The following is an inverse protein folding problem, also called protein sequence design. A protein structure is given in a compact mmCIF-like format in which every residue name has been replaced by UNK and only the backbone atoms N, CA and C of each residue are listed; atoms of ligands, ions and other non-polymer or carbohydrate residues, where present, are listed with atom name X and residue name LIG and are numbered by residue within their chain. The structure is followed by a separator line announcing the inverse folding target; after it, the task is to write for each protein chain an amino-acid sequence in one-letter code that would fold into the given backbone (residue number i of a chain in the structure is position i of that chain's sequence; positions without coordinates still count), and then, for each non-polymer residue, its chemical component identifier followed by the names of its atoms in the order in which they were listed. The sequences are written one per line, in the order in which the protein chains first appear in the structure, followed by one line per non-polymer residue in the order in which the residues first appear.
data_IF_445554882015
#
_entry.id   IF_445554882015
#
_cell.length_a   1.000
_cell.length_b   1.000
_cell.length_c   1.000
_cell.angle_alpha   90.00
_cell.angle_beta   90.00
_cell.angle_gamma   90.00
#
_symmetry.space_group_name_H-M   'P 1'
#
loop_
_entity.id
_entity.type
_entity.pdbx_description
1 polymer ?
#
# COMPACT_ATOMS: atom_id res chain seq x y z
N UNK A 1 -2.88 4.40 10.15
CA UNK A 1 -2.17 4.07 9.04
C UNK A 1 -0.32 4.47 9.25
N UNK A 2 0.20 3.57 8.73
CA UNK A 2 1.60 3.50 9.24
C UNK A 2 2.11 3.81 7.48
N UNK A 3 3.09 4.07 7.31
CA UNK A 3 3.94 4.90 5.96
C UNK A 3 5.68 4.94 5.75
N UNK A 4 6.42 4.28 5.20
CA UNK A 4 7.71 4.26 4.95
C UNK A 4 7.99 4.29 3.34
N UNK A 5 8.99 5.50 3.24
CA UNK A 5 9.98 5.73 2.31
C UNK A 5 10.94 4.65 2.18
N UNK A 6 11.11 4.03 1.08
CA UNK A 6 12.60 3.08 0.88
C UNK A 6 12.97 4.16 -0.12
N UNK A 7 14.08 4.40 -0.16
CA UNK A 7 14.86 4.65 -1.36
C UNK A 7 16.11 4.45 -1.65
N UNK A 8 16.58 3.73 -3.01
CA UNK A 8 17.80 3.25 -3.59
C UNK A 8 18.93 4.35 -4.04
N UNK A 9 20.15 4.26 -3.37
CA UNK A 9 20.98 5.45 -3.53
C UNK A 9 21.68 5.29 -4.93
N UNK A 10 21.24 4.34 -5.65
CA UNK A 10 21.74 4.26 -6.85
C UNK A 10 21.31 5.28 -8.06
N UNK A 11 22.16 4.79 -9.40
CA UNK A 11 21.95 5.86 -10.07
C UNK A 11 20.79 6.07 -11.56
N UNK A 12 19.89 4.83 -10.86
CA UNK A 12 18.29 4.68 -11.46
C UNK A 12 17.92 4.23 -9.65
N UNK A 13 17.52 5.66 -9.57
CA UNK A 13 16.29 6.00 -8.24
C UNK A 13 14.92 5.65 -8.07
N UNK A 14 15.20 4.57 -8.05
CA UNK A 14 13.93 4.06 -7.64
C UNK A 14 13.05 4.08 -6.02
N UNK A 15 12.00 4.62 -6.11
CA UNK A 15 11.59 5.03 -5.27
C UNK A 15 9.85 4.12 -4.68
N UNK A 16 10.06 3.56 -3.36
CA UNK A 16 8.79 2.64 -2.78
C UNK A 16 8.55 3.29 -2.23
N UNK A 17 7.25 3.68 -2.08
CA UNK A 17 6.22 3.84 -0.78
C UNK A 17 5.57 2.62 0.25
N UNK A 18 5.95 2.38 1.37
CA UNK A 18 4.85 1.55 2.10
C UNK A 18 4.28 1.98 3.07
N UNK A 19 3.05 1.84 3.13
CA UNK A 19 1.77 2.93 3.74
C UNK A 19 1.02 1.02 4.03
N UNK A 20 0.27 1.18 5.38
CA UNK A 20 -0.75 -0.03 5.70
C UNK A 20 -1.51 0.78 6.88
N UNK A 21 -2.87 -0.23 7.13
CA UNK A 21 -3.83 -0.22 7.95
C UNK A 21 -4.34 1.38 7.50
N UNK A 22 -4.88 1.63 5.96
CA UNK A 22 -5.86 2.59 6.01
C UNK A 22 -7.19 2.94 6.95
N UNK A 23 -7.62 1.47 6.67
CA UNK A 23 -9.30 1.38 7.52
C UNK A 23 -10.06 2.30 7.15
N UNK A 24 -10.16 2.02 5.86
CA UNK A 24 -11.37 3.13 5.21
C UNK A 24 -11.19 4.39 5.56
N UNK A 25 -10.07 4.80 6.18
CA UNK A 25 -10.25 6.35 6.20
C UNK A 25 -9.76 6.97 4.90
N UNK A 26 -10.65 7.86 4.20
CA UNK A 26 -10.35 8.91 3.01
C UNK A 26 -9.56 9.90 3.35
N UNK A 27 -9.54 10.23 4.78
CA UNK A 27 -8.75 11.47 5.14
C UNK A 27 -7.26 10.98 5.20
N UNK A 28 -6.98 9.74 5.57
CA UNK A 28 -5.52 9.08 5.38
C UNK A 28 -5.32 9.32 4.45
N UNK A 29 -6.06 8.36 3.64
CA UNK A 29 -6.10 7.65 2.55
C UNK A 29 -5.46 9.15 1.25
N UNK A 30 -6.04 10.05 1.66
CA UNK A 30 -5.87 11.15 0.88
C UNK A 30 -4.43 11.83 1.22
N UNK A 31 -4.12 11.71 2.59
CA UNK A 31 -2.37 12.14 2.70
C UNK A 31 -1.32 11.64 2.77
N UNK A 32 -2.04 10.01 2.45
CA UNK A 32 -1.13 9.41 1.88
C UNK A 32 -0.79 9.49 0.34
N UNK A 33 -1.56 9.75 -0.80
CA UNK A 33 -1.76 9.90 -1.80
C UNK A 33 -0.41 11.11 -2.17
N UNK A 34 -0.78 12.32 -1.02
CA UNK A 34 -1.05 13.58 -1.51
C UNK A 34 1.17 13.55 -1.27
N UNK A 35 1.32 12.58 0.16
CA UNK A 35 2.77 12.61 0.16
C UNK A 35 3.22 11.44 -0.86
N UNK A 36 2.86 10.29 -1.45
CA UNK A 36 3.37 9.65 -2.52
C UNK A 36 3.61 10.48 -3.79
N UNK A 37 2.34 11.33 -4.17
CA UNK A 37 2.78 12.11 -5.11
C UNK A 37 4.24 13.01 -4.76
N UNK A 38 4.14 13.85 -3.58
CA UNK A 38 5.06 15.05 -3.37
C UNK A 38 6.59 13.68 -3.27
N UNK A 39 6.49 13.04 -2.58
CA UNK A 39 7.78 12.43 -2.97
C UNK A 39 8.58 12.01 -4.11
N UNK A 40 7.51 11.98 -4.93
CA UNK A 40 7.86 11.32 -6.63
C UNK A 40 8.20 10.07 -6.67
N UNK A 41 7.27 9.23 -5.57
CA UNK A 41 7.86 7.34 -5.48
C UNK A 41 6.96 6.72 -6.91
N UNK A 42 7.84 5.70 -6.95
CA UNK A 42 7.21 5.09 -8.70
C UNK A 42 6.15 4.07 -7.99
N UNK A 43 6.44 3.39 -7.00
CA UNK A 43 5.07 2.68 -6.85
C UNK A 43 4.66 2.74 -5.30
N UNK A 44 3.68 2.32 -4.93
CA UNK A 44 3.16 2.18 -3.65
C UNK A 44 2.75 1.06 -2.82
N UNK A 45 3.51 0.04 -2.03
CA UNK A 45 2.79 -1.29 -1.65
C UNK A 45 2.45 -0.83 -0.29
N UNK A 46 0.73 -1.15 -0.33
CA UNK A 46 0.00 -1.53 0.99
C UNK A 46 0.13 -2.64 1.24
N UNK A 47 0.44 -2.63 2.77
CA UNK A 47 0.43 -3.84 3.67
C UNK A 47 -0.66 -4.42 4.15
N UNK A 48 -1.91 -4.48 3.70
CA UNK A 48 -3.19 -4.37 4.20
C UNK A 48 -4.37 -3.40 4.66
N UNK A 49 -5.41 -3.87 5.19
CA UNK A 49 -6.32 -3.37 6.19
C UNK A 49 -6.59 -2.27 5.30
N UNK A 50 -7.10 -1.96 4.04
CA UNK A 50 -7.60 -1.08 3.33
C UNK A 50 -8.71 -0.64 3.74
N UNK A 51 -10.27 -1.11 3.86
CA UNK A 51 -10.96 -0.49 3.51
C UNK A 51 -12.02 -0.78 4.73
N UNK A 52 -12.00 -1.79 5.88
CA UNK A 52 -12.95 -2.10 6.98
C UNK A 52 -11.81 -1.91 8.17
N UNK A 53 -12.39 -1.21 8.67
CA UNK A 53 -11.70 -0.84 10.19
C UNK A 53 -11.70 -1.70 11.37
N UNK A 54 -12.55 -3.02 10.73
CA UNK A 54 -12.29 -3.63 12.43
C UNK A 54 -12.84 -3.75 13.14
N UNK A 55 -13.31 -4.89 13.99
CA UNK A 55 -15.12 -5.36 14.59
C UNK A 55 -14.63 -4.42 16.51
N UNK A 56 -12.73 -4.58 16.65
CA UNK A 56 -12.07 -3.76 17.84
C UNK A 56 -12.31 -2.77 17.86
N UNK A 57 -11.91 -1.78 17.27
CA UNK A 57 -11.30 -0.10 16.53
C UNK A 57 -13.02 0.42 16.31
N UNK A 58 -12.61 1.89 16.27
CA UNK A 58 -13.22 3.00 16.49
C UNK A 58 -13.19 3.16 15.17
N UNK A 59 -14.20 3.88 14.86
CA UNK A 59 -14.06 4.07 13.38
C UNK A 59 -13.03 5.21 13.02
N UNK A 60 -12.08 5.24 12.58
CA UNK A 60 -10.99 6.49 12.08
C UNK A 60 -11.66 7.61 11.46
N UNK A 61 -10.67 8.99 11.47
CA UNK A 61 -11.33 10.30 10.98
C UNK A 61 -11.39 9.64 9.67
N UNK A 62 -11.98 10.78 9.43
CA UNK A 62 -12.90 10.35 7.53
C UNK A 62 -13.10 9.44 7.18
N UNK A 63 -13.68 8.10 8.00
CA UNK A 63 -14.02 7.08 7.74
C UNK A 63 -15.16 7.18 6.35
N UNK A 64 -14.62 6.74 5.51
CA UNK A 64 -15.51 6.30 3.72
C UNK A 64 -14.74 5.44 3.28
N UNK A 65 -14.98 4.36 2.81
CA UNK A 65 -14.77 3.46 2.13
C UNK A 65 -15.06 3.68 0.72
N UNK A 66 -15.92 4.14 0.18
CA UNK A 66 -16.42 4.26 -1.28
C UNK A 66 -15.15 5.08 -1.64
N UNK A 67 -14.59 6.31 -0.75
CA UNK A 67 -13.87 7.71 -1.49
C UNK A 67 -12.50 6.86 -1.37
N UNK A 68 -11.82 6.18 -0.74
CA UNK A 68 -10.51 4.79 -0.48
C UNK A 68 -10.85 4.44 -1.93
N UNK A 69 -11.86 3.38 -2.40
CA UNK A 69 -11.81 3.11 -3.50
C UNK A 69 -11.75 3.61 -4.55
N UNK A 70 -12.44 4.81 -4.79
CA UNK A 70 -11.82 6.27 -5.58
C UNK A 70 -10.67 6.49 -6.09
N UNK A 71 -10.07 6.53 -4.71
CA UNK A 71 -8.61 7.30 -4.88
C UNK A 71 -8.01 6.04 -5.11
N UNK A 72 -7.58 5.03 -4.77
CA UNK A 72 -6.63 3.77 -5.53
C UNK A 72 -6.66 3.42 -6.47
N UNK A 73 -8.41 3.18 -7.40
CA UNK A 73 -8.50 2.32 -8.17
C UNK A 73 -7.70 2.99 -9.64
N UNK A 74 -7.36 4.53 -9.45
CA UNK A 74 -6.81 5.14 -10.10
C UNK A 74 -5.45 4.72 -10.39
N UNK A 75 -4.94 4.31 -9.37
CA UNK A 75 -3.71 4.12 -8.93
C UNK A 75 -2.60 2.98 -9.23
N UNK A 76 -4.08 2.07 -9.46
CA UNK A 76 -4.14 0.18 -9.62
C UNK A 76 -2.69 -0.26 -10.49
N UNK A 77 -2.33 0.61 -11.55
CA UNK A 77 -0.85 0.08 -12.34
C UNK A 77 0.28 0.41 -11.36
N UNK A 78 0.18 1.36 -10.13
CA UNK A 78 1.12 1.62 -9.14
C UNK A 78 1.59 0.96 -7.74
N UNK A 79 -0.01 0.01 -7.56
CA UNK A 79 0.06 -0.47 -6.38
C UNK A 79 0.43 -2.05 -6.25
N UNK A 80 1.08 -2.34 -5.41
CA UNK A 80 1.53 -3.36 -4.39
C UNK A 80 0.69 -3.96 -3.78
N UNK A 81 0.27 -4.85 -2.87
CA UNK A 81 -0.65 -4.87 -1.96
C UNK A 81 -0.43 -6.41 -1.72
N UNK A 82 -0.65 -6.67 -0.20
CA UNK A 82 -0.51 -7.84 0.31
C UNK A 82 -1.89 -7.66 1.52
N UNK A 83 -2.02 -9.07 2.08
CA UNK A 83 -3.72 -8.98 2.84
C UNK A 83 -2.92 -9.12 4.46
N UNK A 84 -3.85 -7.67 4.41
CA UNK A 84 -3.96 -7.52 5.93
C UNK A 84 -5.35 -8.51 6.63
N UNK A 85 -5.20 -8.47 7.99
CA UNK A 85 -6.04 -9.38 8.92
C UNK A 85 -8.05 -8.92 8.50
N UNK A 86 -7.92 -7.84 7.94
CA UNK A 86 -9.13 -7.45 7.99
C UNK A 86 -9.54 -7.52 6.16
N UNK A 87 -8.76 -7.72 5.24
CA UNK A 87 -8.80 -7.33 4.08
C UNK A 87 -9.73 -9.04 3.58
N UNK A 88 -11.14 -8.74 2.54
CA UNK A 88 -12.05 -9.68 2.48
C UNK A 88 -11.75 -10.20 1.12
N UNK A 89 -12.80 -10.99 0.71
CA UNK A 89 -13.30 -11.48 -0.88
C UNK A 89 -13.92 -9.85 -1.38
N UNK A 90 -14.83 -9.45 -0.55
CA UNK A 90 -15.58 -8.67 -1.19
C UNK A 90 -15.03 -7.39 -1.35
N UNK A 91 -13.80 -6.97 -0.32
CA UNK A 91 -12.92 -5.97 -0.67
C UNK A 91 -12.54 -6.01 -2.02
N UNK A 92 -11.56 -7.10 -2.31
CA UNK A 92 -11.67 -7.75 -3.92
C UNK A 92 -12.19 -7.84 -4.93
N UNK A 93 -13.69 -7.32 -4.44
CA UNK A 93 -14.26 -7.13 -5.96
C UNK A 93 -14.48 -6.09 -6.01
N UNK A 94 -14.39 -4.84 -4.97
CA UNK A 94 -14.37 -3.55 -5.49
C UNK A 94 -13.03 -2.63 -5.69
N UNK A 95 -12.26 -2.70 -5.40
CA UNK A 95 -10.67 -3.16 -5.74
C UNK A 95 -9.92 -3.58 -6.88
N UNK A 96 -9.68 -2.76 -7.91
CA UNK A 96 -8.87 -3.31 -8.96
C UNK A 96 -7.47 -3.66 -9.22
N UNK A 97 -7.09 -3.86 -7.92
CA UNK A 97 -5.96 -4.55 -7.81
C UNK A 97 -5.43 -5.72 -6.97
N UNK A 98 -4.74 -6.93 -7.22
CA UNK A 98 -4.57 -7.69 -6.32
C UNK A 98 -4.42 -7.44 -4.82
N UNK A 99 -5.56 -7.67 -3.87
CA UNK A 99 -4.82 -7.76 -2.13
C UNK A 99 -5.04 -8.83 -1.63
N UNK A 100 -5.46 -9.97 -1.74
CA UNK A 100 -5.25 -11.06 -1.36
C UNK A 100 -4.50 -11.93 -0.73
N UNK A 101 -3.26 -11.74 -1.28
CA UNK A 101 -2.05 -12.33 -1.28
C UNK A 101 -1.52 -12.13 0.28
N UNK A 102 -1.13 -13.04 0.62
CA UNK A 102 -0.62 -13.11 2.18
C UNK A 102 0.99 -12.86 2.45
N UNK A 103 1.76 -12.74 1.27
CA UNK A 103 2.88 -12.20 1.46
C UNK A 103 3.26 -12.04 0.08
N UNK A 104 4.39 -11.06 0.00
CA UNK A 104 5.25 -10.67 -1.46
C UNK A 104 6.33 -10.45 -1.35
N UNK A 105 7.21 -10.79 -2.48
CA UNK A 105 8.74 -10.33 -2.66
C UNK A 105 8.50 -9.40 -3.68
N UNK A 106 9.25 -7.67 -3.39
CA UNK A 106 9.70 -6.59 -3.96
C UNK A 106 11.00 -6.43 -4.56
N UNK A 107 11.52 -6.60 -5.69
CA UNK A 107 12.79 -6.49 -5.97
C UNK A 107 13.30 -5.21 -6.25
N UNK A 108 13.87 -4.45 -5.89
CA UNK A 108 14.59 -3.41 -6.38
C UNK A 108 16.15 -3.67 -7.01
N UNK A 109 15.96 -3.19 -8.28
CA UNK A 109 17.53 -3.97 -9.16
C UNK A 109 17.89 -2.59 -9.56
N UNK A 110 19.31 -2.27 -9.17
CA UNK A 110 20.09 -1.68 -9.35
C UNK A 110 20.66 -1.64 -10.73
N UNK A 111 21.35 -0.70 -11.51
CA UNK A 111 22.46 -0.84 -12.80
C UNK A 111 23.29 -2.25 -12.59
N UNK A 112 23.09 -3.20 -13.15
CA UNK A 112 23.70 -4.33 -13.43
C UNK A 112 24.14 -5.20 -12.57
N UNK A 113 22.50 -5.34 -12.22
CA UNK A 113 22.75 -5.76 -10.79
C UNK A 113 22.89 -5.85 -9.49
N UNK A 114 23.83 -4.52 -9.37
CA UNK A 114 24.71 -3.90 -8.46
C UNK A 114 23.46 -3.16 -7.57
N UNK A 115 23.52 -3.69 -6.04
CA UNK A 115 22.79 -2.96 -5.26
C UNK A 115 21.57 -3.24 -5.19
N UNK A 116 20.60 -4.27 -5.62
CA UNK A 116 19.65 -4.79 -5.75
C UNK A 116 19.40 -5.21 -4.31
N UNK A 117 17.61 -5.18 -3.95
CA UNK A 117 17.63 -5.16 -2.67
C UNK A 117 15.55 -5.85 -2.69
N UNK A 118 16.31 -6.89 -2.03
CA UNK A 118 14.65 -8.19 -2.14
C UNK A 118 13.99 -7.90 -0.73
N UNK A 119 12.87 -7.30 -1.01
CA UNK A 119 11.64 -6.91 0.42
C UNK A 119 10.94 -7.87 0.39
N UNK A 120 11.08 -8.53 1.51
CA UNK A 120 9.72 -9.67 1.98
C UNK A 120 8.51 -8.72 2.43
N UNK A 121 7.76 -8.98 2.01
CA UNK A 121 6.24 -7.91 2.31
C UNK A 121 5.35 -8.56 3.04
N UNK A 122 4.79 -8.36 4.12
CA UNK A 122 3.88 -9.04 4.97
C UNK A 122 3.03 -7.94 5.69
N UNK A 123 2.06 -7.98 5.98
CA UNK A 123 0.99 -7.63 7.09
C UNK A 123 1.68 -8.04 8.62
N UNK A 124 2.02 -9.18 8.84
CA UNK A 124 2.53 -9.76 10.20
C UNK A 124 1.53 -10.31 11.08
N UNK A 125 0.38 -10.23 10.32
CA UNK A 125 -0.70 -11.44 10.99
C UNK A 125 -0.23 -13.18 11.04
N UNK A 126 -0.25 -13.56 10.14
CA UNK A 126 0.25 -14.94 9.93
C UNK A 126 1.64 -15.05 9.92
#
# INVERSE_FOLDING_TARGET
MKMKLIKKKEVIDMKLMIASDIHGSAFYCEKMIEAYKREGADRLLLLGDILYHGPRNDLPEGYAPKEVIAMLNPLKSELLCVRGNCDTEVDQMVLEFPILADYCYVNLSGENGQGDITIFATHGHI
#
